data_IF_394938575582
#
_entry.id   IF_394938575582
#
_cell.length_a   1.000
_cell.length_b   1.000
_cell.length_c   1.000
_cell.angle_alpha   90.00
_cell.angle_beta   90.00
_cell.angle_gamma   90.00
#
_symmetry.space_group_name_H-M   'P 1'
#
loop_
_entity.id
_entity.type
_entity.pdbx_description
1 polymer ?
#
# COMPACT_ATOMS: atom_id res chain seq x y z
N UNK A 1 -1.36 -29.47 -13.07
CA UNK A 1 -0.41 -29.47 -12.67
C UNK A 1 0.22 -28.61 -11.94
N UNK A 2 0.52 -28.74 -10.28
CA UNK A 2 1.32 -27.74 -9.46
C UNK A 2 2.51 -28.29 -9.59
N UNK A 3 3.39 -26.62 -10.04
CA UNK A 3 4.36 -26.55 -10.17
C UNK A 3 5.41 -27.04 -8.47
N UNK A 4 6.47 -28.14 -8.37
CA UNK A 4 6.57 -27.98 -6.83
C UNK A 4 7.32 -26.61 -6.64
N UNK A 5 6.91 -26.24 -5.55
CA UNK A 5 7.52 -25.56 -4.81
C UNK A 5 9.08 -25.91 -4.58
N UNK A 6 10.28 -25.62 -4.81
CA UNK A 6 11.72 -25.91 -4.31
C UNK A 6 12.05 -24.79 -3.40
N UNK A 7 12.90 -25.14 -2.40
CA UNK A 7 13.45 -23.98 -0.91
C UNK A 7 14.02 -23.17 -1.55
N UNK A 8 13.94 -22.78 -2.65
CA UNK A 8 14.28 -21.61 -3.43
C UNK A 8 13.07 -20.52 -2.84
N UNK A 9 11.95 -20.71 -2.92
CA UNK A 9 10.62 -20.45 -2.95
C UNK A 9 10.20 -20.18 -1.57
N UNK A 10 10.49 -21.28 -0.19
CA UNK A 10 10.33 -21.18 0.73
C UNK A 10 11.64 -19.82 1.37
N UNK A 11 12.64 -19.64 1.21
CA UNK A 11 13.85 -19.22 1.34
C UNK A 11 12.89 -17.73 0.95
N UNK A 12 12.58 -17.63 -0.28
CA UNK A 12 12.06 -16.40 -0.11
C UNK A 12 10.64 -15.50 0.44
N UNK A 13 10.03 -16.57 0.52
CA UNK A 13 8.70 -16.33 1.77
C UNK A 13 9.20 -16.35 2.99
N UNK A 14 10.77 -17.02 3.32
CA UNK A 14 10.80 -16.63 4.45
C UNK A 14 11.58 -14.93 4.87
N UNK A 15 11.78 -14.60 3.92
CA UNK A 15 12.75 -13.57 3.91
C UNK A 15 11.61 -12.43 3.53
N UNK A 16 10.43 -12.40 3.11
CA UNK A 16 9.74 -11.74 2.97
C UNK A 16 8.40 -11.27 3.68
N UNK A 17 8.37 -12.81 4.60
CA UNK A 17 7.71 -12.34 6.14
C UNK A 17 9.07 -11.68 6.76
N UNK A 18 10.32 -11.81 7.46
CA UNK A 18 10.81 -11.35 8.47
C UNK A 18 11.21 -9.57 7.82
N UNK A 19 10.96 -9.35 6.16
CA UNK A 19 11.17 -7.75 6.16
C UNK A 19 10.12 -7.29 6.38
N UNK A 20 8.92 -7.79 6.02
CA UNK A 20 7.58 -7.28 6.04
C UNK A 20 7.04 -6.28 4.34
N UNK A 21 7.98 -6.00 3.84
CA UNK A 21 7.26 -5.08 2.76
C UNK A 21 8.97 -4.91 2.17
N UNK A 22 9.42 -5.14 0.81
CA UNK A 22 10.01 -5.21 -0.27
C UNK A 22 9.97 -4.42 -1.15
N UNK A 23 11.24 -3.64 -1.95
CA UNK A 23 11.11 -3.06 -3.26
C UNK A 23 11.04 -3.76 -4.13
N UNK A 24 10.73 -3.78 -5.63
CA UNK A 24 11.13 -4.19 -6.48
C UNK A 24 12.23 -4.82 -7.51
N UNK A 25 13.38 -3.79 -6.35
CA UNK A 25 15.11 -4.12 -7.08
C UNK A 25 14.93 -5.31 -5.91
N UNK A 26 15.04 -5.23 -5.00
CA UNK A 26 15.49 -6.16 -3.74
C UNK A 26 14.77 -7.34 -3.70
N UNK A 27 12.98 -7.15 -4.03
CA UNK A 27 12.68 -8.38 -4.76
C UNK A 27 12.98 -9.48 -5.59
N UNK A 28 13.66 -8.57 -6.76
CA UNK A 28 14.98 -9.13 -7.97
C UNK A 28 15.97 -9.35 -7.57
N UNK A 29 16.72 -8.89 -6.44
CA UNK A 29 17.89 -9.28 -5.98
C UNK A 29 17.48 -10.66 -5.33
N UNK A 30 16.61 -10.55 -4.22
CA UNK A 30 16.14 -11.68 -3.25
C UNK A 30 15.94 -13.00 -4.01
N UNK A 31 15.22 -13.02 -5.17
CA UNK A 31 15.21 -13.77 -6.15
C UNK A 31 16.29 -14.16 -6.62
N UNK A 32 17.22 -13.76 -7.22
CA UNK A 32 18.37 -14.17 -8.40
C UNK A 32 19.37 -14.63 -6.92
N UNK A 33 18.99 -14.12 -5.99
CA UNK A 33 19.90 -15.07 -4.46
C UNK A 33 19.08 -16.18 -4.37
N UNK A 34 18.11 -16.73 -4.18
CA UNK A 34 16.86 -17.77 -3.93
C UNK A 34 17.89 -18.82 -5.15
N UNK A 35 17.63 -17.96 -6.28
CA UNK A 35 17.93 -19.35 -7.38
C UNK A 35 19.58 -19.75 -7.06
N UNK A 36 20.38 -18.64 -7.35
CA UNK A 36 21.85 -19.72 -7.27
C UNK A 36 22.09 -20.41 -6.21
N UNK A 37 21.19 -19.74 -4.90
CA UNK A 37 21.78 -20.75 -3.69
C UNK A 37 21.11 -22.45 -3.56
N UNK A 38 20.13 -22.29 -4.56
CA UNK A 38 19.19 -23.71 -4.55
C UNK A 38 20.12 -24.18 -6.36
N UNK A 39 20.81 -23.46 -7.09
CA UNK A 39 21.29 -23.79 -8.20
C UNK A 39 20.29 -24.00 -9.59
N UNK A 40 18.82 -23.54 -9.40
CA UNK A 40 18.08 -23.23 -10.42
C UNK A 40 18.53 -22.38 -11.39
N UNK A 41 17.51 -22.77 -12.80
CA UNK A 41 18.25 -21.82 -13.80
C UNK A 41 17.09 -20.54 -13.48
N UNK A 42 18.42 -19.13 -13.18
CA UNK A 42 17.37 -18.01 -12.94
C UNK A 42 17.37 -17.41 -14.30
N UNK A 43 16.25 -17.19 -14.61
CA UNK A 43 15.88 -16.20 -15.94
C UNK A 43 15.84 -14.79 -15.40
N UNK A 44 16.27 -13.94 -15.95
CA UNK A 44 16.05 -12.27 -15.44
C UNK A 44 15.08 -12.65 -15.91
N UNK A 45 13.88 -11.80 -14.94
CA UNK A 45 12.37 -11.31 -15.81
C UNK A 45 11.25 -12.02 -15.25
N UNK A 46 11.61 -13.52 -14.30
CA UNK A 46 10.76 -14.26 -14.21
C UNK A 46 9.87 -14.39 -12.44
N UNK A 47 9.78 -12.91 -12.30
CA UNK A 47 9.54 -12.94 -10.71
C UNK A 47 8.14 -12.78 -10.58
N UNK A 48 7.97 -12.46 -11.74
CA UNK A 48 6.42 -12.68 -11.69
C UNK A 48 5.54 -13.87 -11.58
N UNK A 49 6.21 -14.60 -12.73
CA UNK A 49 6.05 -16.20 -12.82
C UNK A 49 5.96 -17.13 -11.31
N UNK A 50 7.17 -16.35 -11.01
CA UNK A 50 7.99 -17.33 -9.61
C UNK A 50 7.26 -16.69 -8.76
N UNK A 51 6.29 -15.79 -8.51
CA UNK A 51 5.40 -15.19 -7.57
C UNK A 51 4.46 -16.03 -7.42
N UNK A 52 3.77 -16.42 -8.75
CA UNK A 52 2.36 -17.29 -9.09
C UNK A 52 2.25 -18.11 -8.45
N UNK A 53 4.13 -18.72 -9.00
CA UNK A 53 3.75 -20.36 -8.67
C UNK A 53 3.65 -20.29 -6.86
N UNK A 54 4.80 -19.59 -5.90
CA UNK A 54 4.39 -19.42 -4.79
C UNK A 54 2.69 -18.95 -3.91
N UNK A 55 1.93 -18.08 -5.04
CA UNK A 55 0.71 -17.61 -4.25
C UNK A 55 -0.33 -18.77 -5.06
N UNK A 56 -0.36 -19.75 -5.95
CA UNK A 56 -1.16 -20.92 -5.96
C UNK A 56 -0.83 -21.68 -4.88
N UNK A 57 0.04 -21.63 -4.21
CA UNK A 57 0.22 -22.83 -3.12
C UNK A 57 -0.39 -22.21 -1.78
N UNK A 58 -0.20 -20.82 -1.79
CA UNK A 58 -0.77 -20.00 -0.27
C UNK A 58 -2.14 -20.00 -0.45
N UNK A 59 -2.86 -19.93 -1.57
CA UNK A 59 -4.01 -19.75 -1.96
C UNK A 59 -5.45 -20.50 -0.87
N UNK A 60 -4.95 -21.63 -0.80
CA UNK A 60 -5.76 -22.79 0.95
C UNK A 60 -5.53 -21.93 1.51
N UNK A 61 -4.44 -21.53 2.35
CA UNK A 61 -4.32 -20.50 3.18
C UNK A 61 -4.98 -19.15 3.52
N UNK A 62 -5.42 -18.73 2.52
CA UNK A 62 -6.28 -17.45 1.93
C UNK A 62 -4.75 -16.37 2.12
N UNK A 63 -3.62 -16.77 1.74
CA UNK A 63 -2.31 -15.70 2.31
C UNK A 63 -1.87 -15.75 0.50
N UNK A 64 -1.33 -14.39 0.20
CA UNK A 64 -1.40 -14.47 -1.01
C UNK A 64 0.25 -13.27 -1.02
N UNK A 65 1.00 -12.99 -2.28
CA UNK A 65 1.98 -12.04 -2.07
C UNK A 65 1.74 -11.07 -3.39
N UNK A 66 1.25 -9.93 -2.85
CA UNK A 66 0.82 -8.96 -3.70
C UNK A 66 1.94 -7.60 -3.59
N UNK A 67 1.60 -6.96 -4.95
CA UNK A 67 2.54 -6.12 -5.57
C UNK A 67 1.61 -4.84 -5.23
N UNK A 68 1.81 -3.69 -5.30
CA UNK A 68 1.47 -2.22 -4.59
C UNK A 68 2.55 -1.42 -4.95
N UNK A 69 1.79 0.09 -5.69
CA UNK A 69 3.01 0.67 -5.35
C UNK A 69 2.73 2.30 -4.12
N UNK A 70 3.67 2.35 -3.92
CA UNK A 70 3.74 3.51 -3.28
C UNK A 70 3.14 5.14 -3.56
N UNK A 71 1.63 5.59 -3.10
CA UNK A 71 1.57 6.90 -3.37
C UNK A 71 2.60 8.03 -3.42
N UNK A 72 3.15 7.74 -2.34
CA UNK A 72 4.46 9.18 -2.35
C UNK A 72 5.68 9.00 -3.64
N UNK A 73 6.12 8.20 -3.91
CA UNK A 73 7.25 8.16 -5.03
C UNK A 73 7.14 6.97 -6.12
N UNK A 74 5.85 6.46 -6.04
CA UNK A 74 5.25 5.26 -7.22
C UNK A 74 6.29 4.26 -7.40
N UNK A 75 6.94 3.30 -6.65
CA UNK A 75 7.44 2.83 -6.57
C UNK A 75 6.97 1.45 -6.53
N UNK A 76 7.30 0.43 -7.05
CA UNK A 76 6.86 -0.99 -6.38
C UNK A 76 7.26 -1.73 -5.50
N UNK A 77 6.20 -1.82 -4.41
CA UNK A 77 6.50 -2.65 -3.29
C UNK A 77 5.67 -4.35 -3.56
N UNK A 78 6.56 -5.28 -2.75
CA UNK A 78 5.92 -6.49 -2.19
C UNK A 78 5.98 -6.64 -1.15
N UNK A 79 4.66 -7.28 -0.81
CA UNK A 79 4.65 -7.59 0.40
C UNK A 79 3.54 -9.05 0.64
N UNK A 80 3.38 -10.09 1.99
CA UNK A 80 2.50 -11.14 1.73
C UNK A 80 1.44 -10.47 2.59
N UNK A 81 0.21 -10.81 1.91
CA UNK A 81 -1.03 -10.03 2.39
C UNK A 81 -1.62 -11.98 2.52
N UNK A 82 -2.89 -11.28 3.89
CA UNK A 82 -3.78 -11.99 4.45
C UNK A 82 -4.93 -11.79 4.04
N UNK A 83 -5.74 -12.57 2.90
CA UNK A 83 -6.98 -12.24 1.98
C UNK A 83 -8.27 -12.51 2.91
N UNK A 84 -8.13 -13.35 4.33
CA UNK A 84 -9.22 -13.15 4.84
C UNK A 84 -9.76 -12.22 5.47
N UNK A 85 -10.95 -11.70 4.99
CA UNK A 85 -11.72 -10.51 5.48
C UNK A 85 -12.05 -10.16 6.69
N UNK A 86 -11.49 -10.97 7.34
CA UNK A 86 -11.94 -10.67 9.37
C UNK A 86 -10.22 -10.01 10.10
N UNK A 87 -10.59 -9.40 10.43
CA UNK A 87 -9.43 -8.33 11.07
C UNK A 87 -8.45 -7.90 10.58
N UNK A 88 -7.64 -7.21 11.50
CA UNK A 88 -6.43 -6.25 11.56
C UNK A 88 -5.21 -7.39 11.98
N UNK A 89 -4.93 -8.59 11.52
CA UNK A 89 -4.87 -9.53 11.73
C UNK A 89 -3.47 -9.78 12.61
N UNK A 90 -2.41 -9.25 12.06
CA UNK A 90 -1.00 -9.03 12.14
C UNK A 90 -0.95 -7.70 13.23
N UNK A 91 -1.55 -6.99 13.35
CA UNK A 91 -1.23 -5.88 14.30
C UNK A 91 -2.12 -6.55 15.61
N UNK A 92 -3.01 -7.30 15.77
CA UNK A 92 -3.60 -8.08 16.64
C UNK A 92 -2.62 -8.70 16.95
N UNK A 93 -1.47 -9.00 17.33
CA UNK A 93 -0.67 -10.05 18.40
C UNK A 93 0.14 -8.64 18.55
N UNK A 94 0.64 -7.99 18.10
CA UNK A 94 1.83 -6.74 18.24
C UNK A 94 0.82 -5.33 19.32
N UNK A 95 -0.30 -5.21 19.04
CA UNK A 95 -0.93 -4.26 20.23
C UNK A 95 -2.34 -4.97 20.68
N UNK A 96 -2.72 -4.09 21.78
CA UNK A 96 -3.59 -3.61 22.68
C UNK A 96 -4.77 -3.04 21.81
N UNK A 97 -6.09 -3.74 22.56
CA UNK A 97 -7.12 -3.64 22.16
C UNK A 97 -8.08 -2.27 21.99
N UNK A 98 -7.13 -1.14 22.80
CA UNK A 98 -6.97 0.30 22.67
C UNK A 98 -6.04 1.01 21.63
N UNK A 99 -5.26 -0.01 21.23
CA UNK A 99 -3.79 0.39 20.82
C UNK A 99 -4.54 0.58 19.09
N UNK A 100 -5.29 -0.38 19.14
CA UNK A 100 -6.14 -1.17 17.33
C UNK A 100 -7.19 -0.32 17.90
N UNK A 101 -7.89 0.40 18.23
CA UNK A 101 -9.29 1.29 18.35
C UNK A 101 -8.25 2.56 18.13
N UNK A 102 -7.47 3.25 18.70
CA UNK A 102 -7.14 4.37 18.13
C UNK A 102 -6.82 4.18 16.29
N UNK A 103 -6.11 3.30 16.00
CA UNK A 103 -5.17 2.90 14.85
C UNK A 103 -6.92 2.95 13.82
N UNK A 104 -7.66 2.21 14.24
CA UNK A 104 -9.24 2.38 13.19
C UNK A 104 -9.58 3.60 13.52
N UNK A 105 -9.57 4.31 14.34
CA UNK A 105 -9.97 6.33 14.42
C UNK A 105 -9.24 6.98 13.62
N UNK A 106 -7.83 6.49 13.83
CA UNK A 106 -6.90 6.78 12.63
C UNK A 106 -7.47 6.77 11.35
N UNK A 107 -7.87 5.21 10.88
CA UNK A 107 -8.36 4.96 9.72
C UNK A 107 -9.13 6.17 9.21
N UNK A 108 -10.05 6.27 10.03
CA UNK A 108 -11.34 6.57 9.73
C UNK A 108 -10.93 7.94 9.44
N UNK A 109 -10.45 8.90 9.99
CA UNK A 109 -9.97 9.93 10.15
C UNK A 109 -9.37 10.40 8.18
N UNK A 110 -8.12 9.32 8.18
CA UNK A 110 -7.53 8.94 6.96
C UNK A 110 -8.39 8.97 5.67
N UNK A 111 -9.33 8.02 5.71
CA UNK A 111 -10.46 7.28 4.82
C UNK A 111 -11.24 9.08 4.50
N UNK A 112 -11.70 9.67 5.43
CA UNK A 112 -12.66 10.79 5.21
C UNK A 112 -12.19 11.93 5.68
N UNK A 113 -10.43 11.98 4.66
CA UNK A 113 -10.05 13.51 4.32
C UNK A 113 -9.82 13.35 3.08
N UNK A 114 -9.92 14.91 2.49
CA UNK A 114 -9.74 15.02 0.92
C UNK A 114 -8.55 14.28 0.58
N UNK A 115 -7.01 14.38 1.67
CA UNK A 115 -6.04 14.57 0.99
C UNK A 115 -5.38 12.97 1.56
N UNK A 116 -5.84 12.59 2.15
CA UNK A 116 -5.79 11.31 2.90
C UNK A 116 -4.62 11.22 4.25
N UNK A 117 -4.73 12.23 4.66
CA UNK A 117 -4.04 12.77 5.45
C UNK A 117 -4.55 12.91 6.98
N UNK A 118 -4.43 12.93 8.00
CA UNK A 118 -5.16 13.06 9.52
C UNK A 118 -3.76 14.02 10.51
N UNK A 119 -4.00 14.88 10.77
CA UNK A 119 -3.45 15.73 11.77
C UNK A 119 -3.42 15.11 13.36
N UNK A 120 -2.01 15.18 13.50
CA UNK A 120 -1.50 14.27 15.32
C UNK A 120 -2.68 15.16 15.88
N UNK A 121 -3.22 16.15 16.09
CA UNK A 121 -4.56 17.21 17.05
C UNK A 121 -5.68 15.98 16.62
N UNK A 122 -6.21 16.05 15.91
CA UNK A 122 -7.56 15.15 15.47
C UNK A 122 -7.61 13.80 16.19
N UNK A 123 -6.07 13.20 15.80
CA UNK A 123 -5.77 11.78 16.15
C UNK A 123 -5.81 11.88 18.12
N UNK A 124 -5.07 12.95 18.58
CA UNK A 124 -5.73 12.51 20.07
C UNK A 124 -6.80 13.39 20.37
N UNK A 125 -7.71 13.88 19.83
CA UNK A 125 -8.98 14.36 20.22
C UNK A 125 -9.90 13.31 20.04
N UNK A 126 -9.28 12.68 18.90
CA UNK A 126 -10.55 10.86 18.80
C UNK A 126 -10.51 10.19 19.99
N UNK A 127 -9.49 10.10 20.93
CA UNK A 127 -9.16 9.25 21.98
C UNK A 127 -10.35 9.44 22.99
N UNK A 128 -11.21 10.41 23.03
CA UNK A 128 -12.46 10.88 23.47
C UNK A 128 -13.68 10.13 23.34
N UNK A 129 -13.43 9.67 22.18
CA UNK A 129 -14.74 8.77 21.80
C UNK A 129 -14.57 7.55 21.54
N UNK A 130 -13.25 7.03 22.15
CA UNK A 130 -13.00 5.62 22.31
C UNK A 130 -13.80 4.70 23.06
N UNK A 131 -14.18 3.26 23.27
CA UNK A 131 -15.00 2.84 23.93
C UNK A 131 -14.53 1.88 24.36
N UNK A 132 -13.07 1.78 24.66
CA UNK A 132 -11.78 0.88 25.20
C UNK A 132 -11.45 1.86 26.18
N UNK A 133 -10.43 1.91 27.00
CA UNK A 133 -9.54 2.53 28.21
C UNK A 133 -9.15 3.54 27.09
N UNK A 134 -9.63 4.50 27.46
CA UNK A 134 -8.89 5.64 26.81
C UNK A 134 -7.40 6.26 26.94
N UNK A 135 -6.23 6.22 26.07
CA UNK A 135 -4.91 6.22 26.18
C UNK A 135 -4.97 7.96 26.55
N UNK A 136 -4.01 8.26 27.22
CA UNK A 136 -3.24 9.49 27.43
C UNK A 136 -2.50 10.19 26.15
N UNK A 137 -2.84 11.47 25.97
CA UNK A 137 -1.71 12.44 25.16
C UNK A 137 -0.55 11.33 25.13
N UNK A 138 0.41 11.10 25.78
CA UNK A 138 2.04 10.55 25.57
C UNK A 138 2.06 9.41 25.53
N UNK A 139 0.50 8.62 25.77
CA UNK A 139 0.46 7.29 25.19
C UNK A 139 -0.07 7.40 23.62
N UNK A 140 -0.47 7.98 23.63
CA UNK A 140 -1.06 7.77 22.08
C UNK A 140 0.45 8.20 21.06
N UNK A 141 0.95 9.45 21.17
CA UNK A 141 2.32 10.38 20.83
C UNK A 141 3.03 9.12 20.78
N UNK A 142 3.41 7.84 21.66
CA UNK A 142 4.28 6.99 21.70
C UNK A 142 3.96 5.92 20.55
N UNK A 143 2.20 5.42 20.93
CA UNK A 143 1.94 4.69 20.06
C UNK A 143 1.82 5.07 18.62
N UNK A 144 1.75 6.37 17.83
CA UNK A 144 1.76 6.21 16.81
C UNK A 144 3.33 6.81 16.36
N UNK A 145 4.04 7.52 16.75
CA UNK A 145 5.48 6.68 16.89
C UNK A 145 6.31 5.32 16.28
N UNK A 146 5.50 4.41 17.52
CA UNK A 146 6.06 2.89 17.27
C UNK A 146 5.06 2.85 16.02
N UNK A 147 3.35 2.98 15.32
CA UNK A 147 3.06 3.08 14.23
C UNK A 147 3.52 3.35 12.87
N UNK A 148 4.84 4.33 13.06
CA UNK A 148 5.63 4.91 11.79
C UNK A 148 6.63 3.86 11.89
N UNK A 149 7.64 3.62 12.95
CA UNK A 149 8.50 2.57 12.82
C UNK A 149 8.04 1.16 12.61
N UNK A 150 7.00 0.68 13.38
CA UNK A 150 6.66 -0.53 12.31
C UNK A 150 5.80 -0.65 11.28
N UNK A 151 6.26 0.52 10.28
CA UNK A 151 5.83 1.14 8.79
C UNK A 151 3.98 0.57 8.51
N UNK A 152 3.17 1.08 9.88
CA UNK A 152 1.71 1.32 9.38
C UNK A 152 1.59 2.40 9.17
N UNK A 153 2.00 3.76 9.50
CA UNK A 153 1.57 5.00 8.87
C UNK A 153 3.18 5.71 8.77
N UNK A 154 2.80 6.98 8.16
CA UNK A 154 3.79 7.38 7.69
C UNK A 154 3.61 8.88 8.22
N UNK A 155 4.85 9.99 8.87
CA UNK A 155 4.38 11.19 9.25
C UNK A 155 4.93 12.02 8.52
N UNK A 156 4.90 13.21 8.37
CA UNK A 156 4.91 14.62 7.64
C UNK A 156 5.05 15.31 8.41
N UNK A 157 5.49 16.19 9.47
CA UNK A 157 5.18 17.44 9.87
C UNK A 157 4.00 17.43 10.93
N UNK A 158 3.78 16.30 11.29
CA UNK A 158 2.53 16.28 12.02
C UNK A 158 1.37 15.91 11.37
N UNK A 159 1.21 15.19 10.27
CA UNK A 159 0.25 15.06 9.70
C UNK A 159 0.71 13.35 8.94
N UNK A 160 -0.81 12.18 9.22
CA UNK A 160 -0.03 11.03 9.17
C UNK A 160 -1.34 10.41 8.18
N UNK A 161 -0.33 9.94 7.57
CA UNK A 161 -1.25 8.83 6.66
C UNK A 161 -0.57 7.67 6.53
N UNK A 162 -1.26 6.58 5.56
CA UNK A 162 -1.13 5.28 5.59
C UNK A 162 0.60 5.00 5.05
N UNK A 163 1.40 3.81 5.36
CA UNK A 163 2.42 3.59 5.16
C UNK A 163 1.94 2.85 3.66
N UNK A 164 2.77 2.31 2.34
CA UNK A 164 2.38 1.12 1.21
C UNK A 164 2.13 -0.01 1.48
N UNK A 165 2.78 -0.48 3.20
CA UNK A 165 2.91 -1.95 3.51
C UNK A 165 1.62 -1.96 4.25
N UNK A 166 0.90 -1.13 4.78
CA UNK A 166 -0.67 -0.77 5.59
C UNK A 166 -1.71 -1.14 4.19
N UNK A 167 -1.73 0.35 3.23
CA UNK A 167 -2.15 -0.03 1.92
C UNK A 167 -2.44 -1.70 1.31
N UNK A 168 -1.07 -2.06 1.32
CA UNK A 168 -1.42 -3.24 0.42
C UNK A 168 -1.54 -4.68 1.16
N UNK A 169 -1.46 -4.48 2.58
CA UNK A 169 -2.10 -5.51 3.92
C UNK A 169 -3.22 -5.53 4.16
N UNK A 170 -3.85 -4.28 4.28
CA UNK A 170 -5.30 -4.25 4.60
C UNK A 170 -5.62 -3.78 3.58
N UNK A 171 -5.57 -3.79 2.28
CA UNK A 171 -6.73 -3.57 1.30
C UNK A 171 -7.97 -4.11 1.15
N UNK A 172 -8.13 -5.25 1.48
CA UNK A 172 -9.18 -6.03 1.30
C UNK A 172 -10.37 -5.97 2.84
N UNK A 173 -9.43 -5.55 3.67
CA UNK A 173 -10.20 -4.95 5.09
C UNK A 173 -10.58 -3.60 4.77
N UNK A 174 -10.38 -2.59 4.12
CA UNK A 174 -10.24 -1.34 3.60
C UNK A 174 -11.30 -1.20 2.59
N UNK A 175 -11.69 -1.85 2.11
CA UNK A 175 -12.77 -1.81 0.52
C UNK A 175 -13.71 -2.32 1.15
N UNK A 176 -13.72 -2.76 2.41
CA UNK A 176 -15.01 -4.12 2.70
C UNK A 176 -15.79 -2.89 4.10
N UNK A 177 -15.08 -2.46 4.96
CA UNK A 177 -15.62 -1.67 5.78
C UNK A 177 -15.55 0.07 5.55
N UNK A 178 -15.21 0.67 4.23
CA UNK A 178 -15.05 1.91 4.13
C UNK A 178 -15.44 1.85 2.42
N UNK A 179 -16.32 1.02 1.77
CA UNK A 179 -16.59 0.93 0.63
C UNK A 179 -16.80 1.91 -0.22
N UNK A 180 -18.28 3.03 0.27
CA UNK A 180 -18.60 3.84 -0.43
C UNK A 180 -17.17 5.26 0.10
N UNK A 181 -16.64 5.45 1.05
CA UNK A 181 -15.48 6.44 1.00
C UNK A 181 -14.57 6.25 0.77
N UNK A 182 -13.93 4.78 0.36
CA UNK A 182 -12.60 4.98 -0.68
C UNK A 182 -12.63 5.58 -2.00
N UNK A 183 -11.40 6.04 -2.12
CA UNK A 183 -11.36 6.55 -3.68
C UNK A 183 -10.90 5.64 -4.27
N UNK A 184 -10.84 5.14 -5.52
CA UNK A 184 -10.14 3.96 -6.57
C UNK A 184 -9.88 4.72 -7.98
N UNK A 185 -8.40 4.61 -7.82
CA UNK A 185 -7.51 5.04 -8.91
C UNK A 185 -8.11 4.94 -10.07
N UNK A 186 -8.30 5.90 -11.24
CA UNK A 186 -9.27 5.44 -12.56
C UNK A 186 -8.11 4.46 -13.29
N UNK A 187 -6.96 4.72 -13.34
CA UNK A 187 -5.50 4.14 -14.14
C UNK A 187 -5.41 2.78 -13.62
N UNK A 188 -4.57 2.25 -12.32
CA UNK A 188 -4.69 1.44 -11.61
C UNK A 188 -5.94 0.37 -10.77
N UNK A 189 -6.62 1.04 -10.60
CA UNK A 189 -7.96 0.34 -10.16
C UNK A 189 -7.54 -0.14 -8.80
N UNK A 190 -6.16 0.36 -8.07
CA UNK A 190 -6.34 0.29 -6.58
C UNK A 190 -6.68 1.58 -5.84
N UNK A 191 -7.20 0.95 -4.82
CA UNK A 191 -7.48 2.17 -3.56
C UNK A 191 -6.56 3.60 -3.57
N UNK A 192 -6.73 4.81 -3.29
CA UNK A 192 -6.12 6.01 -3.72
C UNK A 192 -6.55 6.52 -2.14
N UNK A 193 -5.64 7.31 -1.51
CA UNK A 193 -5.30 8.10 -0.28
C UNK A 193 -4.96 9.70 -0.84
N UNK A 194 -4.33 9.65 -1.63
CA UNK A 194 -3.90 10.71 -2.20
C UNK A 194 -3.74 10.93 -3.76
N UNK A 195 -4.53 11.40 -4.29
CA UNK A 195 -4.71 11.77 -5.33
C UNK A 195 -5.31 12.67 -6.03
N UNK A 196 -5.28 13.17 -7.66
CA UNK A 196 -5.89 14.06 -8.27
C UNK A 196 -7.17 14.06 -8.79
N UNK A 197 -8.50 14.85 -8.52
CA UNK A 197 -9.82 14.47 -9.07
C UNK A 197 -10.01 15.45 -10.02
N UNK A 198 -10.69 15.10 -11.21
CA UNK A 198 -11.10 15.34 -12.40
C UNK A 198 -12.17 16.35 -11.44
N UNK A 199 -12.13 17.94 -11.88
CA UNK A 199 -12.80 19.08 -11.80
C UNK A 199 -14.44 19.29 -12.32
N UNK A 200 -14.58 18.09 -13.35
CA UNK A 200 -15.68 18.05 -14.13
C UNK A 200 -16.79 17.24 -13.34
N UNK A 201 -17.40 18.41 -12.65
CA UNK A 201 -18.95 17.78 -11.66
C UNK A 201 -19.75 16.55 -12.26
N UNK A 202 -19.34 16.21 -13.50
CA UNK A 202 -19.89 14.92 -14.05
C UNK A 202 -19.19 13.57 -14.09
N UNK A 203 -17.89 14.25 -14.36
CA UNK A 203 -17.00 12.96 -14.02
C UNK A 203 -16.19 12.66 -12.65
N UNK A 204 -15.40 13.79 -12.27
CA UNK A 204 -15.39 13.57 -10.63
C UNK A 204 -14.05 12.03 -10.69
N UNK A 205 -13.19 11.33 -12.12
CA UNK A 205 -12.67 10.33 -11.84
C UNK A 205 -11.12 10.75 -10.73
N UNK A 206 -10.77 10.10 -10.28
CA UNK A 206 -9.44 9.75 -8.87
C UNK A 206 -8.46 9.11 -9.91
N UNK A 207 -7.11 9.62 -9.34
CA UNK A 207 -6.14 9.02 -10.29
C UNK A 207 -4.85 9.35 -9.29
N UNK A 208 -3.96 8.20 -8.65
CA UNK A 208 -2.82 8.53 -7.86
C UNK A 208 -2.15 9.66 -8.24
N UNK A 209 -1.36 10.36 -7.89
CA UNK A 209 -0.19 11.51 -7.71
C UNK A 209 1.01 10.51 -8.93
N UNK A 210 1.30 9.09 -8.70
CA UNK A 210 2.42 8.77 -9.78
C UNK A 210 1.53 8.22 -10.91
N UNK A 211 0.34 7.68 -10.90
CA UNK A 211 -0.49 7.54 -12.58
C UNK A 211 -0.62 8.81 -13.23
N UNK A 212 -1.12 9.92 -12.53
CA UNK A 212 -1.12 11.05 -13.49
C UNK A 212 0.42 11.15 -13.81
N UNK A 213 1.49 11.46 -12.97
CA UNK A 213 2.73 11.48 -13.55
C UNK A 213 3.18 10.75 -14.57
N UNK A 214 2.68 9.18 -14.54
CA UNK A 214 3.31 8.48 -15.80
C UNK A 214 1.93 8.55 -16.97
N UNK A 215 0.77 8.89 -16.52
CA UNK A 215 -0.17 8.83 -17.63
C UNK A 215 0.27 10.21 -18.63
N UNK A 216 0.10 11.11 -18.06
CA UNK A 216 0.38 12.56 -18.60
C UNK A 216 2.09 12.80 -18.68
N UNK A 217 2.82 11.72 -18.89
CA UNK A 217 4.40 12.10 -19.21
C UNK A 217 4.60 12.90 -20.49
N UNK A 218 5.23 13.78 -20.78
CA UNK A 218 5.26 14.47 -21.95
C UNK A 218 4.46 15.02 -22.60
N UNK A 219 3.30 14.92 -22.29
CA UNK A 219 2.00 15.46 -22.67
C UNK A 219 1.85 17.06 -22.23
N UNK A 220 1.47 18.16 -23.61
CA UNK A 220 1.81 19.60 -23.60
C UNK A 220 0.21 19.94 -22.87
N UNK A 221 -0.32 19.14 -23.05
CA UNK A 221 -1.96 19.35 -22.89
C UNK A 221 -2.86 18.09 -22.48
N UNK A 222 -2.75 17.95 -21.05
CA UNK A 222 -3.03 17.13 -20.04
C UNK A 222 -4.79 17.04 -20.20
N UNK A 223 -5.33 16.03 -20.31
CA UNK A 223 -6.90 15.53 -21.01
C UNK A 223 -7.46 14.41 -19.92
N UNK A 224 -8.42 14.79 -19.05
CA UNK A 224 -9.03 13.43 -18.03
C UNK A 224 -9.40 12.56 -19.22
N UNK A 225 -8.92 10.89 -18.45
CA UNK A 225 -9.10 10.05 -19.49
C UNK A 225 -10.70 9.46 -19.53
N UNK A 226 -10.96 9.51 -18.76
CA UNK A 226 -12.60 9.75 -18.61
C UNK A 226 -13.48 10.35 -19.86
N UNK A 227 -13.52 12.03 -19.40
CA UNK A 227 -14.43 13.00 -20.01
C UNK A 227 -13.81 14.10 -21.00
N UNK A 228 -12.33 13.49 -21.40
CA UNK A 228 -11.58 14.15 -22.27
C UNK A 228 -11.35 15.91 -22.14
N UNK A 229 -11.76 16.40 -20.73
CA UNK A 229 -11.59 18.19 -20.51
C UNK A 229 -10.16 17.94 -19.76
N UNK A 230 -10.12 19.14 -20.36
CA UNK A 230 -8.29 19.96 -19.21
C UNK A 230 -8.19 19.44 -18.31
N UNK A 231 -7.30 18.72 -17.66
CA UNK A 231 -7.27 18.39 -16.37
C UNK A 231 -6.19 19.73 -15.63
N UNK A 232 -6.28 20.50 -14.84
CA UNK A 232 -6.18 21.63 -14.60
C UNK A 232 -4.64 21.77 -13.25
N UNK A 233 -4.64 20.16 -12.88
CA UNK A 233 -3.80 20.16 -11.79
C UNK A 233 -2.53 19.72 -12.48
N UNK A 234 -1.42 20.19 -11.04
CA UNK A 234 -0.14 20.10 -11.90
C UNK A 234 0.59 18.70 -11.83
N UNK A 235 0.94 18.16 -13.25
CA UNK A 235 1.43 16.67 -13.29
C UNK A 235 2.94 16.94 -12.23
N UNK A 236 2.58 15.69 -11.44
CA UNK A 236 3.54 15.48 -10.39
C UNK A 236 4.81 15.35 -10.91
N UNK A 237 6.15 15.43 -10.38
CA UNK A 237 7.30 14.47 -10.36
C UNK A 237 7.44 13.44 -9.90
N UNK A 238 7.67 12.55 -10.27
CA UNK A 238 7.39 11.28 -9.36
C UNK A 238 9.44 10.78 -9.91
N UNK A 239 10.61 10.92 -8.87
CA UNK A 239 11.56 10.26 -8.99
C UNK A 239 11.55 9.29 -8.67
N UNK A 240 12.53 8.53 -9.62
CA UNK A 240 12.22 7.44 -9.61
C UNK A 240 11.77 6.39 -10.98
N UNK A 241 11.38 7.20 -11.95
CA UNK A 241 10.41 6.67 -13.09
C UNK A 241 11.76 6.53 -14.33
N UNK A 242 12.70 6.11 -13.42
CA UNK A 242 13.24 5.14 -14.65
C UNK A 242 12.73 3.93 -15.70
N UNK A 243 12.66 4.78 -16.97
CA UNK A 243 11.32 3.94 -17.99
C UNK A 243 12.56 2.50 -18.08
N UNK A 244 11.02 1.76 -17.78
CA UNK A 244 11.20 0.66 -18.24
C UNK A 244 10.58 0.76 -20.03
N UNK A 245 11.67 1.58 -20.74
CA UNK A 245 11.29 1.50 -22.59
C UNK A 245 12.80 1.59 -23.07
N UNK A 246 13.32 0.97 -23.50
CA UNK A 246 14.50 0.34 -24.12
C UNK A 246 15.01 -0.73 -23.58
N UNK A 247 15.29 -2.31 -24.04
CA UNK A 247 15.30 -2.36 -24.75
C UNK A 247 14.49 -4.07 -25.56
#
# INVERSE_FOLDING_TARGET
>A
MSRLLGDSHRRFLQTLMAVGITDEQEARALYQHCCDTHKMPCTPDKLDEFIEAINSRLQPMFMQIRKGMSEENGHQYYALVNMAETDITRMTSDYTDNELELFRKTLDLIVSSENGTASSTDILNSTDTMTSKKLKKSETEHLLTRLVQDKWLCERRGEYTLSTRCIIEMEPYIRTMYQDQVKVCHICHNIAFQCQICENPSCGIKIHNPCVARYFKGRVEPRCPACDDFWPHEIPEVRGLRSQSKR
#
